data_IF_098017379935
#
_entry.id   IF_098017379935
#
_cell.length_a   1.000
_cell.length_b   1.000
_cell.length_c   1.000
_cell.angle_alpha   90.00
_cell.angle_beta   90.00
_cell.angle_gamma   90.00
#
_symmetry.space_group_name_H-M   'P 1'
#
loop_
_entity.id
_entity.type
_entity.pdbx_description
1 polymer ?
#
# COMPACT_ATOMS: atom_id res chain seq x y z
N UNK A 1 -29.00 -74.00 -3.51
CA UNK A 1 -29.39 -72.80 -3.28
C UNK A 1 -28.33 -72.10 -3.79
N UNK A 2 -28.32 -71.13 -4.30
CA UNK A 2 -27.44 -70.66 -4.96
C UNK A 2 -27.21 -68.78 -4.68
N UNK A 3 -26.52 -68.42 -3.51
CA UNK A 3 -26.21 -67.13 -3.21
C UNK A 3 -25.78 -66.35 -4.54
N UNK A 4 -26.48 -65.50 -4.81
CA UNK A 4 -26.09 -64.08 -5.88
C UNK A 4 -25.05 -62.89 -5.09
N UNK A 5 -23.62 -63.11 -5.61
CA UNK A 5 -23.08 -61.87 -5.02
C UNK A 5 -23.56 -61.11 -5.33
N UNK A 6 -24.09 -60.06 -4.51
CA UNK A 6 -24.46 -58.44 -5.47
C UNK A 6 -22.98 -57.45 -4.99
N UNK A 7 -22.49 -57.08 -6.45
CA UNK A 7 -21.24 -56.21 -6.63
C UNK A 7 -21.90 -54.82 -6.54
N UNK A 8 -21.14 -54.23 -5.26
CA UNK A 8 -21.67 -52.86 -5.08
C UNK A 8 -20.69 -51.98 -5.67
N UNK A 9 -20.70 -51.19 -7.11
CA UNK A 9 -19.52 -50.58 -7.31
C UNK A 9 -20.11 -48.91 -6.84
N UNK A 10 -18.96 -48.57 -5.89
CA UNK A 10 -19.12 -47.55 -6.12
C UNK A 10 -18.39 -46.80 -7.04
N UNK A 11 -18.68 -45.77 -7.61
CA UNK A 11 -18.55 -44.86 -8.56
C UNK A 11 -18.02 -43.59 -7.49
N UNK A 12 -16.37 -43.30 -7.02
CA UNK A 12 -16.30 -41.97 -6.85
C UNK A 12 -16.36 -41.21 -7.89
N UNK A 13 -17.11 -39.76 -7.71
CA UNK A 13 -17.20 -39.00 -8.30
C UNK A 13 -16.17 -37.92 -8.17
N UNK A 14 -15.16 -38.11 -8.78
CA UNK A 14 -14.05 -36.89 -8.76
C UNK A 14 -14.42 -35.69 -8.90
N UNK A 15 -15.18 -34.35 -8.28
CA UNK A 15 -15.24 -33.40 -8.57
C UNK A 15 -13.76 -32.80 -8.34
N UNK A 16 -13.20 -32.23 -9.70
CA UNK A 16 -12.05 -31.62 -9.40
C UNK A 16 -12.74 -30.12 -9.19
N UNK A 17 -12.51 -29.65 -8.24
CA UNK A 17 -12.25 -28.21 -8.10
C UNK A 17 -11.26 -27.25 -8.70
N UNK A 18 -11.96 -26.79 -10.10
CA UNK A 18 -10.88 -25.67 -10.53
C UNK A 18 -10.80 -25.05 -9.95
N UNK A 19 -9.85 -24.68 -9.03
CA UNK A 19 -9.39 -23.81 -7.95
C UNK A 19 -9.05 -22.22 -9.27
N UNK A 20 -9.61 -20.97 -9.64
CA UNK A 20 -9.64 -19.91 -10.38
C UNK A 20 -8.71 -19.77 -9.64
N UNK A 21 -7.56 -18.89 -10.42
CA UNK A 21 -6.53 -18.35 -9.50
C UNK A 21 -6.48 -17.07 -10.23
N UNK A 22 -6.06 -15.92 -8.93
CA UNK A 22 -6.25 -15.08 -9.46
C UNK A 22 -5.10 -14.30 -10.38
N UNK A 23 -5.26 -13.32 -11.54
CA UNK A 23 -4.64 -12.65 -12.68
C UNK A 23 -3.37 -12.41 -11.73
N UNK A 24 -2.56 -11.86 -12.35
CA UNK A 24 -1.33 -10.85 -12.15
C UNK A 24 -0.46 -10.53 -13.56
N UNK A 25 -0.94 -9.44 -13.70
CA UNK A 25 -0.23 -8.58 -15.00
C UNK A 25 0.56 -7.23 -14.55
N UNK A 26 1.49 -7.19 -15.43
CA UNK A 26 2.36 -5.72 -15.46
C UNK A 26 2.11 -4.74 -16.92
N UNK A 27 1.35 -3.56 -16.19
CA UNK A 27 0.48 -2.90 -17.00
C UNK A 27 1.45 -1.59 -17.84
N UNK A 28 0.97 -0.57 -17.97
CA UNK A 28 1.65 0.56 -18.36
C UNK A 28 0.79 1.41 -18.12
N UNK A 29 0.68 2.73 -17.36
CA UNK A 29 0.26 3.74 -17.11
C UNK A 29 0.70 4.83 -17.68
N UNK A 30 0.55 5.27 -18.55
CA UNK A 30 0.61 6.54 -18.72
C UNK A 30 0.36 7.76 -17.76
N UNK A 31 2.02 8.54 -17.35
CA UNK A 31 1.88 9.63 -17.04
C UNK A 31 1.23 10.70 -17.37
N UNK A 32 0.02 11.72 -17.55
CA UNK A 32 0.27 13.29 -18.65
C UNK A 32 1.12 14.36 -17.75
N UNK A 33 1.51 13.98 -15.88
CA UNK A 33 1.71 15.17 -15.76
C UNK A 33 3.29 14.41 -15.66
N UNK A 34 4.05 13.63 -16.31
CA UNK A 34 5.18 13.30 -16.52
C UNK A 34 6.17 12.86 -17.59
N UNK A 35 4.77 12.51 -18.92
CA UNK A 35 4.74 12.58 -19.94
C UNK A 35 6.15 11.31 -20.05
N UNK A 36 5.49 10.24 -19.56
CA UNK A 36 5.82 8.92 -19.33
C UNK A 36 5.37 8.05 -19.03
N UNK A 37 5.32 6.81 -19.58
CA UNK A 37 4.80 5.52 -18.83
C UNK A 37 5.58 4.99 -17.97
N UNK A 38 4.78 4.38 -16.64
CA UNK A 38 4.69 4.06 -15.31
C UNK A 38 4.33 2.74 -15.20
N UNK A 39 5.19 1.61 -14.99
CA UNK A 39 5.32 0.21 -15.04
C UNK A 39 4.20 0.21 -13.41
N UNK A 40 3.06 -0.86 -13.71
CA UNK A 40 2.07 -0.98 -12.37
C UNK A 40 1.77 -2.75 -12.33
N UNK A 41 2.27 -3.04 -11.75
CA UNK A 41 1.41 -4.61 -11.19
C UNK A 41 0.18 -4.28 -10.80
N UNK A 42 -0.47 -5.03 -10.86
CA UNK A 42 -2.31 -5.64 -10.76
C UNK A 42 -2.05 -7.22 -10.51
N UNK A 43 -2.69 -7.06 -9.08
CA UNK A 43 -3.13 -8.12 -8.81
C UNK A 43 -4.62 -8.55 -8.43
N UNK A 44 -5.31 -9.24 -9.48
CA UNK A 44 -6.89 -8.98 -9.49
C UNK A 44 -7.37 -10.71 -9.14
N UNK A 45 -8.52 -10.72 -8.29
CA UNK A 45 -9.25 -12.04 -8.57
C UNK A 45 -9.77 -12.21 -9.72
N UNK A 46 -9.82 -13.75 -10.15
CA UNK A 46 -10.58 -13.80 -11.62
C UNK A 46 -11.63 -13.41 -12.07
N UNK A 47 -12.22 -13.78 -11.44
CA UNK A 47 -13.58 -13.11 -11.39
C UNK A 47 -14.00 -12.33 -9.96
N UNK A 48 -14.83 -10.99 -10.27
CA UNK A 48 -16.07 -10.66 -9.04
C UNK A 48 -17.17 -10.37 -9.61
N UNK A 49 -17.98 -11.03 -8.65
CA UNK A 49 -20.14 -10.45 -8.73
C UNK A 49 -20.05 -8.92 -8.07
N UNK A 50 -19.12 -8.52 -7.17
CA UNK A 50 -19.29 -7.47 -6.51
C UNK A 50 -18.26 -6.21 -7.07
N UNK A 51 -18.03 -4.96 -6.99
CA UNK A 51 -17.08 -4.28 -7.25
C UNK A 51 -15.96 -4.31 -6.13
N UNK A 52 -14.43 -4.48 -6.92
CA UNK A 52 -13.38 -4.82 -5.94
C UNK A 52 -13.32 -4.02 -5.31
N UNK A 53 -13.11 -3.84 -4.29
CA UNK A 53 -11.85 -3.24 -2.88
C UNK A 53 -10.50 -3.31 -3.50
N UNK A 54 -9.74 -2.08 -3.71
CA UNK A 54 -8.31 -1.50 -4.12
C UNK A 54 -7.66 -1.34 -2.74
N UNK A 55 -6.19 -1.92 -2.62
CA UNK A 55 -5.08 -1.81 -1.65
C UNK A 55 -4.07 -1.34 -2.69
N UNK A 56 -3.52 0.14 -2.79
CA UNK A 56 -2.41 0.71 -3.23
C UNK A 56 -1.00 0.27 -2.58
N UNK A 57 -0.53 -0.67 -3.05
CA UNK A 57 0.68 -1.01 -2.35
C UNK A 57 2.21 -0.32 -2.74
N UNK A 58 2.79 0.23 -2.08
CA UNK A 58 3.92 1.56 -2.83
C UNK A 58 5.23 0.66 -2.14
N UNK A 59 6.21 1.09 -3.05
CA UNK A 59 7.20 -0.03 -2.61
C UNK A 59 8.12 1.10 -1.85
N UNK A 60 9.55 0.28 -1.10
CA UNK A 60 10.24 0.92 -0.58
C UNK A 60 11.58 1.26 -1.51
N UNK A 61 12.54 2.55 -1.02
CA UNK A 61 13.72 2.61 -1.92
C UNK A 61 14.43 1.71 -2.56
N UNK A 62 14.57 2.03 -4.02
CA UNK A 62 15.55 0.76 -4.83
C UNK A 62 14.57 -0.14 -5.23
N UNK A 63 13.52 -0.18 -4.62
CA UNK A 63 12.22 -0.86 -5.14
C UNK A 63 11.73 -0.93 -6.73
N UNK A 64 10.85 -1.60 -6.86
CA UNK A 64 10.04 -1.36 -8.41
C UNK A 64 8.44 -2.04 -7.86
N UNK A 65 7.59 -2.07 -8.88
CA UNK A 65 6.33 -2.33 -8.99
C UNK A 65 6.39 -3.84 -8.60
N UNK A 66 7.51 -4.77 -8.86
CA UNK A 66 7.68 -6.12 -8.81
C UNK A 66 7.98 -6.20 -6.99
N UNK A 67 8.48 -5.21 -6.28
CA UNK A 67 8.48 -5.74 -5.24
C UNK A 67 7.70 -6.27 -3.71
N UNK A 68 6.03 -6.23 -3.80
CA UNK A 68 5.43 -6.54 -3.17
C UNK A 68 5.45 -8.19 -3.47
N UNK A 69 5.24 -8.66 -4.43
CA UNK A 69 5.29 -9.92 -5.28
C UNK A 69 6.48 -10.80 -4.55
N UNK A 70 7.65 -9.88 -4.41
CA UNK A 70 9.06 -10.66 -4.36
C UNK A 70 8.73 -10.92 -2.40
N UNK A 71 8.23 -9.99 -2.00
CA UNK A 71 8.03 -9.76 -0.17
C UNK A 71 6.80 -10.81 -0.10
N UNK A 72 6.21 -10.56 -0.43
CA UNK A 72 4.61 -11.40 -0.28
C UNK A 72 4.09 -12.44 -1.99
N UNK A 73 4.67 -13.36 -2.08
CA UNK A 73 4.38 -14.32 -3.53
C UNK A 73 2.80 -14.76 -3.33
N UNK A 74 2.30 -15.32 -2.06
CA UNK A 74 0.77 -15.16 -2.18
C UNK A 74 -0.33 -14.25 -2.02
N UNK A 75 0.76 -12.90 -2.40
CA UNK A 75 -0.57 -11.48 -2.73
C UNK A 75 -2.13 -12.22 -3.82
N UNK A 76 -1.54 -13.34 -5.57
CA UNK A 76 -2.46 -13.79 -5.72
C UNK A 76 -3.73 -14.73 -4.63
N UNK A 77 -3.23 -15.69 -4.02
CA UNK A 77 -4.06 -16.34 -2.92
C UNK A 77 -4.71 -15.25 -2.26
N UNK A 78 -4.53 -14.21 -1.42
CA UNK A 78 -4.49 -13.34 -0.59
C UNK A 78 -6.09 -12.39 -1.60
N UNK A 79 -5.75 -12.17 -2.87
CA UNK A 79 -6.66 -11.32 -4.00
C UNK A 79 -7.81 -12.04 -4.32
N UNK A 80 -7.47 -13.67 -4.42
CA UNK A 80 -8.88 -14.21 -4.93
C UNK A 80 -9.81 -14.95 -3.90
N UNK A 81 -9.15 -14.81 -2.57
CA UNK A 81 -9.60 -14.98 -1.35
C UNK A 81 -10.62 -14.37 -0.58
N UNK A 82 -10.08 -13.27 -0.51
CA UNK A 82 -10.53 -11.83 0.16
C UNK A 82 -11.19 -10.71 -0.99
N UNK A 83 -11.21 -10.92 -2.39
CA UNK A 83 -12.04 -10.51 -3.45
C UNK A 83 -11.00 -8.56 -3.32
N UNK A 84 -9.59 -8.88 -3.49
CA UNK A 84 -9.47 -7.55 -3.12
C UNK A 84 -8.23 -7.13 -4.37
N UNK A 85 -8.10 -6.08 -5.25
CA UNK A 85 -7.15 -5.47 -6.29
C UNK A 85 -6.12 -5.01 -5.76
N UNK A 86 -4.73 -5.37 -5.85
CA UNK A 86 -3.65 -4.85 -5.02
C UNK A 86 -3.24 -4.41 -6.41
N UNK A 87 -2.75 -3.13 -6.59
CA UNK A 87 -1.82 -2.16 -7.25
C UNK A 87 -0.83 -1.64 -7.15
N UNK A 88 0.52 -2.04 -7.53
CA UNK A 88 1.78 -1.95 -7.08
C UNK A 88 2.44 -1.02 -7.71
N UNK A 89 2.41 0.22 -7.79
CA UNK A 89 2.75 0.83 -9.13
C UNK A 89 4.51 1.55 -8.84
N UNK A 90 5.51 1.84 -10.14
CA UNK A 90 6.94 2.05 -9.50
C UNK A 90 6.87 3.42 -9.48
N UNK A 91 7.22 3.59 -7.95
CA UNK A 91 7.44 4.50 -7.88
C UNK A 91 8.88 5.44 -7.78
N UNK A 92 9.66 4.75 -8.37
CA UNK A 92 11.36 5.34 -8.45
C UNK A 92 12.02 5.65 -7.12
N UNK A 93 12.50 6.28 -6.98
CA UNK A 93 13.47 6.74 -5.56
C UNK A 93 12.66 8.12 -5.62
N UNK A 94 11.30 8.29 -5.61
CA UNK A 94 10.35 9.72 -5.38
C UNK A 94 10.29 10.02 -4.39
N UNK A 95 10.36 9.01 -3.30
CA UNK A 95 9.15 9.06 -1.83
C UNK A 95 7.95 9.71 -1.94
N UNK A 96 7.04 9.50 -3.16
CA UNK A 96 5.88 9.63 -3.75
C UNK A 96 5.65 10.99 -3.75
N UNK A 97 6.35 11.99 -4.00
CA UNK A 97 6.42 13.37 -3.92
C UNK A 97 6.32 13.88 -5.43
N UNK A 98 5.66 15.03 -5.03
CA UNK A 98 5.98 15.96 -6.46
C UNK A 98 6.70 16.86 -6.45
N UNK A 99 8.16 16.31 -6.95
CA UNK A 99 9.45 16.85 -6.77
C UNK A 99 8.89 18.26 -6.66
N UNK A 100 9.79 19.31 -5.63
CA UNK A 100 9.50 20.68 -5.87
C UNK A 100 10.96 21.06 -7.07
N UNK A 101 11.77 20.38 -7.60
CA UNK A 101 13.03 20.47 -7.95
C UNK A 101 12.90 19.70 -9.28
N UNK A 102 12.54 18.91 -9.89
CA UNK A 102 12.28 18.01 -10.41
C UNK A 102 10.87 18.13 -11.28
N UNK A 103 10.38 18.71 -12.03
CA UNK A 103 9.08 18.87 -12.87
C UNK A 103 8.91 17.61 -13.52
N UNK A 104 9.71 16.43 -13.94
CA UNK A 104 9.43 14.75 -14.37
C UNK A 104 9.10 14.04 -13.04
N UNK A 105 9.08 14.70 -12.41
CA UNK A 105 9.02 13.37 -10.99
C UNK A 105 7.96 14.10 -10.16
N UNK A 106 6.43 13.46 -10.48
CA UNK A 106 4.91 13.67 -10.20
C UNK A 106 4.58 12.85 -9.62
N UNK A 107 4.95 12.25 -8.18
CA UNK A 107 4.14 10.34 -7.97
C UNK A 107 3.26 10.76 -7.17
N UNK A 108 2.78 12.04 -6.08
CA UNK A 108 2.10 12.16 -5.87
C UNK A 108 0.55 12.56 -6.48
N UNK A 109 0.93 12.94 -7.37
CA UNK A 109 -0.39 13.40 -8.34
C UNK A 109 -0.65 12.59 -9.76
N UNK A 110 0.50 11.31 -9.69
CA UNK A 110 0.33 9.98 -10.60
C UNK A 110 -0.51 8.94 -9.42
N UNK A 111 -0.20 9.14 -8.37
CA UNK A 111 -0.63 7.81 -7.24
C UNK A 111 -1.91 8.12 -7.00
N UNK A 112 -2.38 9.00 -6.86
CA UNK A 112 -3.63 9.68 -5.93
C UNK A 112 -4.74 10.30 -7.11
N UNK A 113 -4.30 10.24 -8.71
CA UNK A 113 -5.12 11.17 -9.31
C UNK A 113 -4.81 10.05 -11.16
N UNK A 114 -3.94 10.15 -11.74
CA UNK A 114 -3.72 9.82 -12.54
C UNK A 114 -4.15 7.77 -12.77
N UNK A 115 -2.97 7.04 -11.76
CA UNK A 115 -3.11 5.85 -11.38
C UNK A 115 -4.73 5.32 -11.09
N UNK A 116 -5.71 6.09 -10.33
CA UNK A 116 -7.33 6.14 -9.97
C UNK A 116 -7.95 5.88 -11.08
N UNK A 117 -7.88 6.88 -11.64
CA UNK A 117 -8.57 7.40 -13.61
C UNK A 117 -8.28 6.32 -13.82
N UNK A 118 -7.36 5.52 -14.17
CA UNK A 118 -6.90 4.27 -14.80
C UNK A 118 -7.40 3.21 -14.39
N UNK A 119 -7.02 2.78 -12.90
CA UNK A 119 -7.65 1.72 -12.29
C UNK A 119 -9.44 1.50 -12.29
N UNK A 120 -10.07 2.39 -11.58
CA UNK A 120 -11.09 2.86 -12.02
C UNK A 120 -11.72 2.24 -13.17
N UNK A 121 -11.06 3.09 -14.40
CA UNK A 121 -11.88 2.70 -15.81
C UNK A 121 -11.15 1.28 -16.52
N UNK A 122 -10.07 0.93 -15.56
CA UNK A 122 -10.33 -0.60 -16.56
C UNK A 122 -10.48 -1.76 -15.78
N UNK A 123 -10.89 -2.00 -14.00
CA UNK A 123 -10.90 -2.53 -13.27
C UNK A 123 -12.39 -2.77 -12.86
N UNK A 124 -13.34 -3.41 -11.96
CA UNK A 124 -14.64 -3.49 -11.82
C UNK A 124 -14.42 -3.15 -10.05
N UNK A 125 -13.97 -1.91 -10.54
CA UNK A 125 -13.60 -1.22 -8.58
C UNK A 125 -14.65 -0.29 -8.10
N UNK A 126 -14.59 -0.54 -7.03
CA UNK A 126 -15.64 0.42 -6.17
C UNK A 126 -14.96 1.81 -5.91
N UNK A 127 -15.21 3.13 -7.28
CA UNK A 127 -14.60 4.29 -7.25
C UNK A 127 -15.37 5.27 -5.79
N UNK A 128 -14.97 4.54 -5.06
CA UNK A 128 -14.96 5.42 -3.89
C UNK A 128 -14.59 5.21 -3.10
N UNK A 129 -13.89 6.60 -2.19
CA UNK A 129 -12.60 6.63 -0.97
C UNK A 129 -13.20 5.03 -0.10
N UNK A 130 -14.32 4.93 0.17
CA UNK A 130 -14.68 3.55 1.13
C UNK A 130 -14.10 2.23 0.65
N UNK A 131 -13.68 2.40 -0.74
CA UNK A 131 -13.20 1.03 -2.04
C UNK A 131 -11.88 0.95 -1.53
N UNK A 132 -11.29 1.90 -1.02
CA UNK A 132 -9.99 2.44 -1.60
C UNK A 132 -8.90 2.65 -0.34
N UNK A 133 -7.91 1.30 -0.16
CA UNK A 133 -6.89 1.56 1.01
C UNK A 133 -5.10 1.91 0.01
N UNK A 134 -4.70 2.85 1.17
CA UNK A 134 -2.93 2.38 0.34
C UNK A 134 -2.28 2.25 1.58
N UNK A 135 -0.98 1.85 1.48
CA UNK A 135 -0.64 1.45 2.11
C UNK A 135 1.21 1.44 1.28
N UNK A 136 2.36 0.89 2.65
CA UNK A 136 3.43 1.14 2.00
C UNK A 136 4.83 0.58 2.77
N UNK A 137 5.83 0.26 2.28
CA UNK A 137 6.65 -0.15 3.51
C UNK A 137 8.10 0.85 2.96
N UNK A 138 8.70 1.50 4.32
CA UNK A 138 9.29 2.57 4.31
C UNK A 138 9.39 3.55 3.13
N UNK A 139 10.15 4.23 1.74
CA UNK A 139 10.09 5.23 1.57
C UNK A 139 8.16 5.25 1.24
N UNK A 140 7.68 3.74 1.11
CA UNK A 140 6.49 3.68 0.38
C UNK A 140 5.49 4.02 2.06
N UNK A 141 5.68 3.60 2.67
CA UNK A 141 5.28 3.65 3.70
C UNK A 141 5.03 5.21 4.04
N UNK A 142 6.16 5.75 4.10
CA UNK A 142 6.14 7.47 4.17
C UNK A 142 5.16 8.16 3.08
N UNK A 143 5.18 7.86 1.61
CA UNK A 143 4.46 7.84 0.34
C UNK A 143 2.87 7.50 0.37
N UNK A 144 2.65 6.41 0.99
CA UNK A 144 0.82 6.28 1.87
C UNK A 144 0.34 6.88 2.54
N UNK A 145 0.85 7.22 3.76
CA UNK A 145 0.39 8.35 4.47
C UNK A 145 0.36 9.99 3.77
N UNK A 146 1.65 9.97 3.46
CA UNK A 146 1.85 11.62 2.28
C UNK A 146 0.71 11.57 1.98
N UNK A 147 0.17 10.83 0.89
CA UNK A 147 -0.73 11.05 -0.43
C UNK A 147 -2.15 11.19 0.34
N UNK A 148 -2.06 10.18 1.36
CA UNK A 148 -3.73 9.84 1.84
C UNK A 148 -3.83 11.33 2.97
N UNK A 149 -3.11 11.91 3.73
CA UNK A 149 -3.63 13.00 4.30
C UNK A 149 -3.31 13.53 3.51
N UNK A 150 -3.32 14.56 2.40
CA UNK A 150 -3.63 15.20 1.35
C UNK A 150 -4.56 14.76 0.41
N UNK A 151 -4.96 13.71 0.42
CA UNK A 151 -5.96 13.26 -0.37
C UNK A 151 -6.99 12.22 0.07
N UNK A 152 -7.86 12.84 1.42
CA UNK A 152 -8.61 12.20 2.19
C UNK A 152 -10.05 12.40 1.32
N UNK A 153 -10.41 12.44 0.20
CA UNK A 153 -11.38 12.51 -0.30
C UNK A 153 -11.03 11.15 -1.68
N UNK A 154 -10.35 10.91 -1.77
CA UNK A 154 -9.76 10.07 -2.48
C UNK A 154 -9.48 8.51 -1.88
N UNK A 155 -8.89 8.37 -0.76
CA UNK A 155 -8.51 7.16 0.54
C UNK A 155 -9.21 7.36 1.40
N UNK A 156 -9.92 6.37 1.87
CA UNK A 156 -10.23 5.85 3.33
C UNK A 156 -9.66 5.48 4.21
N UNK A 157 -8.95 4.33 3.57
CA UNK A 157 -7.93 3.80 5.06
C UNK A 157 -6.56 4.21 4.53
N UNK A 158 -5.39 3.97 5.41
CA UNK A 158 -3.96 4.55 5.29
C UNK A 158 -3.24 3.46 5.76
N UNK A 159 -1.81 3.20 5.55
CA UNK A 159 -1.19 2.01 6.30
C UNK A 159 0.54 2.81 6.57
N UNK A 160 1.10 2.29 6.99
CA UNK A 160 2.44 2.69 6.85
C UNK A 160 3.60 1.11 7.65
N UNK A 161 4.55 0.54 6.96
CA UNK A 161 5.15 -0.42 7.50
C UNK A 161 6.65 0.06 7.43
N UNK A 162 6.74 0.58 8.88
CA UNK A 162 8.32 0.85 8.94
C UNK A 162 8.98 2.34 8.30
N UNK A 163 8.13 3.22 8.29
CA UNK A 163 7.68 4.38 7.51
C UNK A 163 8.35 5.39 7.23
N UNK A 164 9.47 6.22 6.84
CA UNK A 164 10.27 7.23 6.35
C UNK A 164 9.65 8.43 7.46
N UNK A 165 8.74 8.41 8.41
CA UNK A 165 7.26 9.42 8.78
C UNK A 165 8.15 10.83 9.26
N UNK A 166 8.84 10.42 9.72
CA UNK A 166 9.98 11.70 9.93
C UNK A 166 11.69 11.58 9.12
N UNK A 167 11.88 12.48 8.03
CA UNK A 167 12.99 12.16 7.25
C UNK A 167 14.00 12.75 7.52
N UNK A 168 13.91 13.97 8.44
CA UNK A 168 14.96 15.00 8.90
C UNK A 168 15.59 14.57 9.76
N UNK A 169 15.97 13.18 10.55
CA UNK A 169 16.91 12.79 11.06
C UNK A 169 18.06 12.16 9.94
N UNK A 170 18.06 12.40 9.26
CA UNK A 170 18.30 10.89 7.69
C UNK A 170 19.12 12.29 6.66
N UNK A 171 19.27 13.33 6.61
CA UNK A 171 19.30 14.09 5.77
C UNK A 171 19.75 14.01 4.10
N UNK A 172 21.52 13.03 4.65
CA UNK A 172 22.16 12.37 3.54
C UNK A 172 21.91 11.33 3.29
N UNK A 173 20.63 10.64 3.14
CA UNK A 173 20.22 9.01 3.12
C UNK A 173 19.43 9.08 1.81
N UNK A 174 18.88 8.08 1.23
CA UNK A 174 18.60 7.99 0.04
C UNK A 174 18.05 8.51 -0.92
N UNK A 175 18.94 9.65 -1.32
CA UNK A 175 18.59 10.65 -2.06
C UNK A 175 17.78 11.70 -2.48
N UNK A 176 17.74 12.47 -1.09
CA UNK A 176 15.79 13.30 -1.00
C UNK A 176 16.75 14.32 -0.76
N UNK A 177 17.84 14.90 -0.91
CA UNK A 177 18.38 16.09 -1.50
C UNK A 177 18.95 16.18 -2.47
N UNK A 178 18.22 15.15 -3.25
CA UNK A 178 18.27 15.26 -5.18
C UNK A 178 16.78 16.15 -4.82
N UNK A 179 15.73 15.43 -4.59
CA UNK A 179 14.04 15.99 -4.55
C UNK A 179 14.20 17.46 -4.03
N UNK A 180 14.58 17.56 -2.64
CA UNK A 180 14.41 18.35 -1.49
C UNK A 180 15.35 19.70 -1.70
N UNK A 181 17.08 19.41 -1.86
CA UNK A 181 17.80 19.44 -1.73
C UNK A 181 18.44 19.67 -0.64
N UNK A 182 19.89 20.59 0.28
CA UNK A 182 20.27 19.84 1.34
C UNK A 182 19.36 20.82 2.88
N UNK A 183 19.14 19.51 3.41
CA UNK A 183 18.62 19.70 4.51
C UNK A 183 18.69 21.36 5.34
N UNK A 184 20.28 21.59 5.43
CA UNK A 184 20.88 23.14 5.94
C UNK A 184 20.14 24.20 5.09
N UNK A 185 20.24 24.42 3.76
CA UNK A 185 19.30 25.49 2.65
C UNK A 185 17.94 25.56 2.31
N UNK A 186 17.77 24.15 2.86
CA UNK A 186 16.21 23.97 2.36
C UNK A 186 15.29 23.92 3.85
N UNK A 187 15.33 24.02 4.61
CA UNK A 187 14.78 23.32 5.83
C UNK A 187 13.53 23.77 5.99
N UNK A 188 12.91 24.41 5.53
CA UNK A 188 11.20 24.82 5.01
C UNK A 188 10.87 23.86 4.56
N UNK A 189 11.39 23.45 2.86
CA UNK A 189 10.97 22.34 2.17
C UNK A 189 11.31 21.00 2.63
N UNK A 190 12.11 20.60 3.98
CA UNK A 190 12.18 19.10 4.57
C UNK A 190 11.05 19.35 5.40
N UNK A 191 10.79 20.30 6.00
CA UNK A 191 9.88 20.16 7.01
C UNK A 191 7.90 20.69 6.16
N UNK A 192 8.06 20.91 5.48
CA UNK A 192 7.09 20.75 4.57
C UNK A 192 6.71 19.37 3.81
N UNK A 193 7.85 18.36 3.43
CA UNK A 193 7.39 17.26 2.87
C UNK A 193 7.77 15.99 3.68
N UNK A 194 7.53 16.33 5.56
CA UNK A 194 7.49 15.28 6.46
C UNK A 194 6.64 15.20 6.42
N UNK A 195 6.03 13.52 6.56
CA UNK A 195 4.80 13.24 7.11
C UNK A 195 4.25 13.80 8.27
N UNK A 196 5.17 13.77 9.69
CA UNK A 196 5.06 13.75 11.06
C UNK A 196 4.38 15.58 10.91
N UNK A 197 4.58 16.00 10.09
CA UNK A 197 3.98 17.56 9.96
C UNK A 197 3.06 17.67 8.77
N UNK A 198 2.24 16.75 8.19
CA UNK A 198 0.79 16.91 7.47
C UNK A 198 0.04 16.70 8.48
N UNK A 199 0.17 16.06 9.70
CA UNK A 199 -1.16 15.79 10.57
C UNK A 199 -2.62 16.84 10.58
N UNK A 200 -1.50 18.30 10.84
CA UNK A 200 -3.01 18.81 11.07
C UNK A 200 -3.64 19.28 9.87
N UNK A 201 -3.94 18.14 8.31
CA UNK A 201 -4.25 18.18 7.50
C UNK A 201 -5.32 17.33 7.26
N UNK A 202 -5.53 16.38 8.83
CA UNK A 202 -6.95 15.10 8.57
C UNK A 202 -7.16 15.81 10.29
N UNK A 203 -8.54 14.92 9.96
CA UNK A 203 -9.31 14.90 11.68
C UNK A 203 -9.54 13.55 11.95
N UNK A 204 -9.92 13.26 13.01
CA UNK A 204 -10.36 12.17 13.13
C UNK A 204 -11.55 11.89 12.56
N UNK A 205 -11.18 10.35 11.89
CA UNK A 205 -12.68 10.25 11.41
C UNK A 205 -12.53 10.50 9.76
N UNK A 206 -11.36 10.84 9.45
CA UNK A 206 -11.54 11.52 7.71
C UNK A 206 -10.60 10.00 7.36
N UNK A 207 -9.67 9.54 7.59
CA UNK A 207 -9.37 8.33 7.43
C UNK A 207 -9.17 7.29 8.54
N UNK A 208 -9.12 5.67 7.89
CA UNK A 208 -9.05 4.69 9.18
C UNK A 208 -7.55 4.32 9.06
N UNK A 209 -6.30 4.47 9.77
CA UNK A 209 -4.95 4.77 9.96
C UNK A 209 -4.42 3.23 10.65
N UNK A 210 -3.49 2.82 9.88
CA UNK A 210 -2.63 1.90 10.33
C UNK A 210 -1.22 1.69 10.46
N UNK A 211 -0.31 1.96 11.66
CA UNK A 211 0.91 1.83 11.10
C UNK A 211 2.08 0.87 11.79
N UNK A 212 2.57 0.78 11.41
CA UNK A 212 3.42 -0.54 12.52
C UNK A 212 5.52 -0.22 12.17
N UNK A 213 6.19 -1.21 12.88
CA UNK A 213 7.42 -0.28 12.79
C UNK A 213 8.05 -1.70 13.87
N UNK A 214 8.52 -2.27 13.36
CA UNK A 214 9.85 -3.08 13.79
C UNK A 214 11.03 -2.52 15.11
N UNK A 215 10.64 -2.99 16.67
CA UNK A 215 11.73 -2.56 17.68
C UNK A 215 13.35 -2.27 17.49
N UNK A 216 13.64 -2.97 16.30
CA UNK A 216 15.04 -3.40 15.85
C UNK A 216 15.35 -2.10 15.04
N UNK A 217 14.09 -1.50 14.34
CA UNK A 217 14.74 -0.78 12.50
C UNK A 217 15.05 0.48 12.99
N UNK A 218 15.72 1.25 12.34
CA UNK A 218 16.05 2.37 12.57
C UNK A 218 14.90 3.56 12.13
N UNK A 219 14.07 3.32 11.96
CA UNK A 219 12.77 4.18 11.72
C UNK A 219 11.99 4.11 13.22
N UNK A 220 12.64 3.37 14.07
CA UNK A 220 11.21 2.79 15.02
C UNK A 220 11.27 4.27 15.84
N UNK A 221 12.44 4.95 16.06
CA UNK A 221 12.25 6.46 16.83
C UNK A 221 11.26 7.43 16.17
N UNK A 222 11.08 7.44 15.13
CA UNK A 222 10.61 8.31 14.63
C UNK A 222 8.91 8.38 14.03
N UNK A 223 9.14 6.55 13.98
CA UNK A 223 7.48 6.32 14.05
C UNK A 223 6.69 5.82 15.43
N UNK A 224 7.46 5.81 17.24
CA UNK A 224 7.16 5.99 17.87
C UNK A 224 6.42 7.85 18.05
N UNK A 225 7.50 8.81 17.20
CA UNK A 225 7.46 10.08 17.56
C UNK A 225 5.94 10.73 16.92
N UNK A 226 5.62 9.71 15.71
CA UNK A 226 4.67 10.06 14.91
C UNK A 226 3.11 9.51 15.46
N UNK A 227 3.32 8.20 16.12
CA UNK A 227 2.17 7.78 17.02
C UNK A 227 1.84 8.92 18.02
N UNK A 228 2.95 9.40 19.03
CA UNK A 228 2.52 9.72 20.13
C UNK A 228 2.14 11.49 19.22
N UNK A 229 2.48 12.02 18.34
CA UNK A 229 1.87 13.59 17.82
C UNK A 229 0.62 12.85 16.87
N UNK A 230 0.60 11.45 16.45
CA UNK A 230 -1.28 11.85 16.26
C UNK A 230 -2.55 11.60 17.57
N UNK A 231 -1.50 10.64 18.41
CA UNK A 231 -2.54 11.05 19.92
C UNK A 231 -2.63 12.23 20.77
N UNK A 232 -1.51 13.07 20.66
CA UNK A 232 -1.85 14.53 20.83
C UNK A 232 -2.55 15.24 20.10
N UNK A 233 -2.95 14.72 18.70
CA UNK A 233 -4.37 15.00 17.69
C UNK A 233 -5.65 15.15 18.08
N UNK A 234 -5.57 13.93 19.10
CA UNK A 234 -6.87 13.09 19.46
C UNK A 234 -7.25 12.56 17.66
N UNK A 235 -6.36 11.59 16.60
CA UNK A 235 -6.71 11.13 15.78
C UNK A 235 -6.37 9.29 15.84
N UNK A 236 -7.67 8.89 16.26
CA UNK A 236 -7.85 7.59 15.95
C UNK A 236 -6.72 7.03 14.94
N UNK A 237 -6.15 5.85 15.44
CA UNK A 237 -5.14 4.58 14.59
C UNK A 237 -4.69 3.77 15.12
N UNK A 238 -4.79 2.27 14.50
CA UNK A 238 -3.65 1.19 15.30
C UNK A 238 -2.11 1.08 15.30
N UNK A 239 -1.44 1.07 16.10
CA UNK A 239 -0.06 1.12 16.04
C UNK A 239 0.42 0.26 17.07
N UNK A 240 1.13 -1.00 15.84
CA UNK A 240 1.62 -1.78 16.25
C UNK A 240 3.29 -2.12 16.23
N UNK A 241 3.56 -2.51 17.13
CA UNK A 241 5.28 -2.27 17.61
C UNK A 241 5.41 -4.11 17.77
N UNK A 242 6.56 -4.88 17.34
CA UNK A 242 6.41 -6.04 17.26
C UNK A 242 8.30 -6.41 17.26
N UNK A 243 8.93 -7.63 17.20
CA UNK A 243 10.50 -8.28 17.20
C UNK A 243 10.68 -7.95 15.65
N UNK A 244 11.50 -7.37 15.01
CA UNK A 244 11.95 -6.85 13.52
C UNK A 244 13.31 -5.56 13.47
N UNK A 245 13.31 -5.93 12.22
CA UNK A 245 14.35 -5.03 11.66
C UNK A 245 13.60 -4.63 10.41
N UNK A 246 14.59 -3.45 9.88
CA UNK A 246 13.90 -2.88 8.29
C UNK A 246 14.57 -3.65 7.01
N UNK A 247 13.49 -4.56 7.13
CA UNK A 247 13.93 -6.09 5.82
C UNK A 247 12.93 -6.77 5.34
N UNK A 248 12.55 -7.43 4.31
CA UNK A 248 11.39 -8.23 3.68
C UNK A 248 11.08 -8.99 4.86
N UNK A 249 11.35 -9.85 5.51
CA UNK A 249 10.52 -11.24 6.67
C UNK A 249 10.16 -9.83 7.68
N UNK A 250 10.31 -8.94 7.81
CA UNK A 250 9.55 -8.53 8.83
C UNK A 250 8.41 -7.66 7.94
N UNK A 251 8.21 -6.69 6.78
CA UNK A 251 6.98 -6.69 5.75
C UNK A 251 6.92 -7.48 5.76
N UNK A 252 6.59 -9.20 5.00
CA UNK A 252 6.19 -10.03 4.76
C UNK A 252 4.85 -9.94 5.78
N UNK A 253 5.21 -10.07 7.11
CA UNK A 253 4.54 -10.80 8.20
C UNK A 253 3.82 -9.20 8.29
N UNK A 254 4.16 -7.95 8.32
CA UNK A 254 3.05 -6.43 8.96
C UNK A 254 2.16 -6.79 7.93
N UNK A 255 2.59 -6.84 6.35
CA UNK A 255 1.52 -6.44 5.32
C UNK A 255 -0.13 -7.17 5.59
N UNK A 256 -0.09 -8.93 6.72
CA UNK A 256 -0.81 -9.49 6.51
C UNK A 256 -2.28 -8.66 7.60
N UNK A 257 -1.24 -7.70 8.64
CA UNK A 257 -1.70 -7.22 10.10
C UNK A 257 -2.67 -6.12 9.18
N UNK A 258 -2.09 -5.63 8.21
CA UNK A 258 -2.49 -4.27 7.84
C UNK A 258 -3.82 -4.45 6.75
N UNK A 259 -3.44 -5.84 5.84
CA UNK A 259 -4.65 -6.07 5.12
C UNK A 259 -5.91 -6.97 5.89
N UNK A 260 -5.71 -6.98 6.67
CA UNK A 260 -6.53 -7.40 7.73
C UNK A 260 -7.16 -6.21 8.25
N UNK A 261 -6.86 -5.37 8.54
CA UNK A 261 -7.03 -4.24 8.96
C UNK A 261 -8.42 -3.25 7.92
N UNK A 262 -7.87 -3.40 7.03
CA UNK A 262 -8.52 -2.72 5.36
C UNK A 262 -9.77 -3.74 5.48
N UNK A 263 -9.65 -5.37 5.41
CA UNK A 263 -10.94 -5.78 5.46
C UNK A 263 -11.67 -5.36 6.18
N UNK A 264 -11.95 -5.09 7.77
CA UNK A 264 -12.28 -4.66 9.25
C UNK A 264 -12.95 -3.33 8.11
N UNK A 265 -11.95 -2.51 7.85
CA UNK A 265 -12.49 -0.91 7.27
C UNK A 265 -13.85 -1.57 5.93
N UNK A 266 -13.21 -2.08 5.35
CA UNK A 266 -14.19 -2.47 3.94
C UNK A 266 -15.75 -3.22 4.46
N UNK A 267 -15.45 -3.43 5.80
CA UNK A 267 -16.89 -4.48 5.45
C UNK A 267 -18.07 -3.21 6.51
N UNK A 268 -17.22 -2.47 7.20
CA UNK A 268 -17.75 -1.28 7.66
C UNK A 268 -18.40 -0.60 7.17
N UNK A 269 -18.00 0.03 5.57
CA UNK A 269 -18.27 0.72 4.55
C UNK A 269 -18.85 0.29 3.56
#
# INVERSE_FOLDING_TARGET
MSMKALHLIFICLFFSIVTEAATVETVKVFSKSMNKEIPVVIVAPEKSEKPLRTVYLLHGYGGNANMWLGIKPNLPDIAERDGLLFVCPDGHNSWYWDSPKDPSSRYETFVSQELIEYIDTHYPTLPAKEGRAITGLSMGGHGALWIAFRHTETFGAAGSSSGGVDIRPFPKNWEMDKQLGSLEENRELWDSHTVINQIDKIKNGDLALIVDCGYGDFFFEVNNNFHAKLLENAINHDYIVRPGVHNGPYWKNSIDYQILFFLKYFQMN
#
